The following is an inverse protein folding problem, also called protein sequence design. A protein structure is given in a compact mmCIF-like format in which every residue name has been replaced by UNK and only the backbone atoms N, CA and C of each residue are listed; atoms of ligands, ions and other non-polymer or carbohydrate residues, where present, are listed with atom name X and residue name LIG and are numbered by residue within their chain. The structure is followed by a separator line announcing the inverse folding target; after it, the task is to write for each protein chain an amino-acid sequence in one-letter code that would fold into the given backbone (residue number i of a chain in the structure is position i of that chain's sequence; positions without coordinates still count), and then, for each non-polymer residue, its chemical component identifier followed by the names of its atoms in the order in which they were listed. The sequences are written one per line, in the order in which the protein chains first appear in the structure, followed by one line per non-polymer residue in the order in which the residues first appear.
data_IF_532884256057
#
_entry.id   IF_532884256057
#
_cell.length_a   1.000
_cell.length_b   1.000
_cell.length_c   1.000
_cell.angle_alpha   90.00
_cell.angle_beta   90.00
_cell.angle_gamma   90.00
#
_symmetry.space_group_name_H-M   'P 1'
#
loop_
_entity.id
_entity.type
_entity.pdbx_description
1 polymer ?
#
# COMPACT_ATOMS: atom_id res chain seq x y z
N UNK A 1 24.76 15.56 -34.48
CA UNK A 1 24.27 16.89 -34.17
C UNK A 1 23.50 16.94 -32.82
N UNK A 2 23.62 18.27 -32.31
CA UNK A 2 22.55 18.50 -30.82
C UNK A 2 21.31 19.43 -31.59
N UNK A 3 20.34 18.67 -31.31
CA UNK A 3 18.81 19.81 -31.05
C UNK A 3 19.08 20.60 -30.02
N UNK A 4 19.13 22.18 -30.21
CA UNK A 4 18.53 22.92 -28.97
C UNK A 4 17.18 23.10 -29.01
N UNK A 5 16.56 23.67 -27.34
CA UNK A 5 15.07 24.07 -27.85
C UNK A 5 15.28 25.72 -27.08
N UNK A 6 14.35 26.17 -28.16
CA UNK A 6 13.55 27.31 -27.71
C UNK A 6 13.37 28.00 -26.35
N UNK A 7 13.87 28.82 -25.91
CA UNK A 7 13.39 29.21 -24.79
C UNK A 7 11.87 29.89 -24.60
N UNK A 8 11.45 30.56 -25.24
CA UNK A 8 10.19 31.00 -25.20
C UNK A 8 9.49 30.34 -25.86
N UNK A 9 9.51 29.99 -27.09
CA UNK A 9 8.31 29.05 -27.88
C UNK A 9 8.38 27.15 -27.58
N UNK A 10 9.41 26.38 -27.14
CA UNK A 10 9.75 25.50 -26.76
C UNK A 10 10.12 24.27 -28.01
N UNK A 11 9.60 25.48 -28.90
CA UNK A 11 10.19 24.12 -30.41
C UNK A 11 11.77 23.62 -30.71
N UNK A 12 12.11 22.95 -30.96
CA UNK A 12 13.40 22.55 -31.32
C UNK A 12 14.14 23.54 -32.75
N UNK A 13 15.53 23.78 -32.34
CA UNK A 13 16.32 24.60 -32.92
C UNK A 13 17.42 23.91 -34.05
N UNK A 14 17.25 23.84 -34.89
CA UNK A 14 18.46 22.92 -35.52
C UNK A 14 19.44 23.97 -35.96
N UNK A 15 20.58 23.23 -36.01
CA UNK A 15 21.60 23.63 -36.45
C UNK A 15 21.84 24.72 -37.60
N UNK A 16 22.12 25.80 -37.71
CA UNK A 16 22.40 26.95 -38.68
C UNK A 16 20.85 27.71 -38.51
N UNK A 17 20.23 27.39 -37.23
CA UNK A 17 19.11 28.40 -37.18
C UNK A 17 19.08 29.28 -36.02
N UNK A 18 17.81 30.19 -35.91
CA UNK A 18 17.81 31.11 -34.93
C UNK A 18 18.93 31.54 -33.84
N UNK A 19 19.15 32.37 -33.13
CA UNK A 19 19.32 33.34 -32.22
C UNK A 19 20.21 32.69 -30.93
N UNK A 20 21.24 33.25 -30.44
CA UNK A 20 21.43 33.16 -28.82
C UNK A 20 21.52 34.50 -28.58
N UNK A 21 20.73 34.44 -27.11
CA UNK A 21 20.84 35.73 -26.28
C UNK A 21 21.26 36.02 -24.91
N UNK A 22 22.46 36.09 -24.43
CA UNK A 22 23.38 36.15 -23.31
C UNK A 22 22.71 37.53 -22.36
N UNK A 23 21.56 37.24 -21.37
CA UNK A 23 21.62 38.39 -20.23
C UNK A 23 22.45 38.45 -19.51
N UNK A 24 22.70 40.03 -18.72
CA UNK A 24 23.52 40.16 -18.21
C UNK A 24 24.01 39.58 -16.68
N UNK A 25 22.90 38.09 -16.47
CA UNK A 25 23.25 37.45 -15.60
C UNK A 25 23.54 36.15 -15.80
N UNK A 26 24.65 35.99 -16.97
CA UNK A 26 24.79 35.15 -17.38
C UNK A 26 24.23 33.93 -17.98
N UNK A 27 22.29 34.25 -18.21
CA UNK A 27 22.03 33.41 -18.54
C UNK A 27 21.71 33.42 -19.90
N UNK A 28 22.15 32.08 -20.50
CA UNK A 28 21.59 31.80 -22.09
C UNK A 28 20.56 31.69 -22.63
N UNK A 29 19.56 32.41 -23.38
CA UNK A 29 18.33 31.98 -24.38
C UNK A 29 18.36 31.36 -25.39
N UNK A 30 18.19 30.58 -26.06
CA UNK A 30 17.99 30.83 -27.25
C UNK A 30 16.56 30.66 -27.99
N UNK A 31 16.85 31.04 -29.22
CA UNK A 31 14.81 31.65 -30.04
C UNK A 31 15.51 30.58 -30.94
N UNK A 32 14.47 30.17 -32.00
CA UNK A 32 14.42 30.12 -33.33
C UNK A 32 14.20 31.16 -34.08
N UNK A 33 13.23 31.82 -33.68
CA UNK A 33 12.86 32.63 -34.70
C UNK A 33 12.96 34.39 -34.04
N UNK A 34 13.20 35.20 -34.86
CA UNK A 34 12.84 36.60 -34.66
C UNK A 34 11.94 36.98 -33.84
N UNK A 35 10.91 36.27 -34.02
CA UNK A 35 9.31 36.52 -33.71
C UNK A 35 9.24 35.95 -31.71
N UNK A 36 9.87 34.38 -32.10
CA UNK A 36 10.53 33.96 -30.39
C UNK A 36 11.54 35.26 -29.64
N UNK A 37 12.44 35.93 -30.13
CA UNK A 37 13.13 36.64 -29.76
C UNK A 37 12.94 37.90 -29.32
N UNK A 38 11.54 38.82 -30.14
CA UNK A 38 10.95 40.10 -29.92
C UNK A 38 9.97 39.96 -28.57
N UNK A 39 9.22 38.84 -28.60
CA UNK A 39 8.27 38.49 -27.83
C UNK A 39 9.25 38.38 -26.25
N UNK A 40 9.87 37.94 -26.05
CA UNK A 40 10.95 37.79 -25.17
C UNK A 40 11.20 39.06 -24.46
N UNK A 41 12.14 39.71 -25.38
CA UNK A 41 12.97 41.44 -25.41
C UNK A 41 10.79 41.73 -24.73
N UNK A 42 10.06 42.03 -25.67
CA UNK A 42 8.85 42.73 -24.55
C UNK A 42 8.26 42.05 -23.46
N UNK A 43 8.82 40.94 -22.76
CA UNK A 43 9.01 40.27 -21.47
C UNK A 43 7.08 39.92 -21.14
N UNK A 44 6.91 39.23 -22.71
CA UNK A 44 5.16 38.55 -22.56
C UNK A 44 5.69 36.84 -22.66
N UNK A 45 4.50 36.09 -21.72
CA UNK A 45 4.64 35.42 -20.78
C UNK A 45 4.01 34.38 -21.83
N UNK A 46 5.08 33.53 -21.93
CA UNK A 46 4.40 32.64 -23.33
C UNK A 46 3.71 31.16 -22.78
N UNK A 47 2.95 30.87 -21.39
CA UNK A 47 1.88 30.76 -20.81
C UNK A 47 0.63 31.29 -20.79
N UNK A 48 0.86 32.58 -21.84
CA UNK A 48 -0.31 32.97 -22.54
C UNK A 48 -0.54 33.31 -23.92
N UNK A 49 0.41 33.03 -24.82
CA UNK A 49 1.00 32.56 -26.24
C UNK A 49 0.33 31.55 -26.37
N UNK A 50 -1.06 31.23 -27.13
CA UNK A 50 -1.38 30.02 -27.46
C UNK A 50 -0.51 29.24 -28.20
N UNK A 51 0.04 29.65 -29.04
CA UNK A 51 1.08 28.37 -29.86
C UNK A 51 2.51 28.25 -29.41
N UNK A 52 2.52 28.48 -27.92
CA UNK A 52 4.04 27.92 -27.25
C UNK A 52 4.00 26.58 -26.79
N UNK A 53 4.49 26.05 -26.73
CA UNK A 53 4.56 24.84 -25.83
C UNK A 53 4.35 24.48 -25.08
N UNK A 54 4.60 25.50 -23.94
CA UNK A 54 4.35 26.22 -22.51
C UNK A 54 2.75 26.06 -22.32
N UNK A 55 2.41 27.03 -23.20
CA UNK A 55 0.42 27.31 -23.33
C UNK A 55 0.13 25.88 -23.66
N UNK A 56 0.24 25.69 -25.05
CA UNK A 56 -0.58 23.86 -24.97
C UNK A 56 -0.42 22.86 -23.44
N UNK A 57 0.62 22.63 -22.77
CA UNK A 57 1.12 22.09 -21.64
C UNK A 57 0.08 22.19 -21.08
N UNK A 58 0.34 23.28 -20.14
CA UNK A 58 -0.83 23.71 -19.13
C UNK A 58 -2.72 23.37 -19.55
N UNK A 59 -2.37 24.31 -20.83
CA UNK A 59 -4.22 24.13 -21.36
C UNK A 59 -4.42 22.71 -21.46
N UNK A 60 -3.43 21.64 -21.53
CA UNK A 60 -4.07 20.53 -21.73
C UNK A 60 -4.12 19.99 -23.70
N UNK A 61 -3.82 21.16 -23.83
CA UNK A 61 -3.86 21.03 -25.64
C UNK A 61 -2.89 20.04 -26.15
N UNK A 62 -3.16 18.87 -26.92
CA UNK A 62 -2.34 17.84 -27.68
C UNK A 62 -3.01 16.73 -26.69
N UNK A 63 -1.92 15.49 -27.17
CA UNK A 63 -1.70 13.95 -27.18
C UNK A 63 -1.38 14.31 -25.91
N UNK A 64 -1.47 14.17 -24.70
CA UNK A 64 -1.61 13.78 -23.29
C UNK A 64 -1.50 12.33 -23.57
N UNK A 65 -0.56 11.32 -24.27
CA UNK A 65 -0.58 9.78 -23.25
C UNK A 65 -0.97 10.14 -22.44
N UNK A 66 -2.21 9.30 -21.94
CA UNK A 66 -2.22 9.06 -20.49
C UNK A 66 -1.08 8.17 -19.77
N UNK A 67 -0.48 9.30 -19.21
CA UNK A 67 0.12 8.90 -18.62
C UNK A 67 -0.34 8.27 -17.24
N UNK A 68 0.09 6.75 -18.08
CA UNK A 68 -0.75 5.63 -17.31
C UNK A 68 -1.13 6.44 -16.16
N UNK A 69 -2.28 6.19 -15.53
CA UNK A 69 -2.53 6.32 -14.20
C UNK A 69 -1.94 5.24 -13.16
N UNK A 70 -0.47 5.51 -12.72
CA UNK A 70 0.02 4.20 -11.88
C UNK A 70 -0.41 3.64 -10.99
N UNK A 71 -0.79 2.62 -11.82
CA UNK A 71 -2.11 1.30 -11.16
C UNK A 71 -0.92 1.05 -10.22
N UNK A 72 -1.08 1.32 -8.50
CA UNK A 72 -0.45 1.27 -7.87
C UNK A 72 -0.97 -0.18 -7.53
N UNK A 73 0.20 -1.16 -7.72
CA UNK A 73 0.03 -2.69 -7.70
C UNK A 73 -0.19 -3.04 -6.14
N UNK A 74 -1.09 -3.11 -5.49
CA UNK A 74 -1.63 -3.83 -4.05
C UNK A 74 -1.10 -5.23 -4.29
N UNK A 75 0.23 -5.53 -3.75
CA UNK A 75 0.19 -6.71 -3.58
C UNK A 75 0.03 -7.18 -2.13
N UNK A 76 -1.14 -7.86 -2.00
CA UNK A 76 -1.24 -8.78 -0.58
C UNK A 76 -0.73 -10.28 -1.02
N UNK A 77 0.30 -10.73 -0.52
CA UNK A 77 0.65 -12.28 0.09
C UNK A 77 0.90 -12.35 0.85
N UNK A 78 0.03 -13.93 1.89
CA UNK A 78 0.26 -14.11 2.61
C UNK A 78 -0.62 -15.85 2.54
N UNK A 79 0.12 -16.63 2.22
CA UNK A 79 -0.08 -18.48 2.97
C UNK A 79 1.70 -19.26 2.89
N UNK A 80 1.76 -19.19 4.50
CA UNK A 80 3.29 -19.78 4.69
C UNK A 80 2.70 -21.12 5.30
N UNK A 81 3.09 -21.87 5.26
CA UNK A 81 2.84 -23.11 6.29
C UNK A 81 4.15 -22.75 7.71
N UNK A 82 3.24 -23.22 8.77
CA UNK A 82 4.29 -23.02 10.14
C UNK A 82 4.62 -24.46 10.62
N UNK A 83 5.79 -23.79 11.17
CA UNK A 83 6.26 -25.47 12.01
C UNK A 83 5.52 -26.44 12.60
N UNK A 84 5.22 -27.84 12.41
CA UNK A 84 4.63 -28.62 13.42
C UNK A 84 3.00 -28.69 12.37
N UNK A 85 2.51 -27.75 11.37
CA UNK A 85 1.44 -28.01 10.46
C UNK A 85 1.85 -27.35 8.80
N UNK A 86 1.39 -28.29 7.89
CA UNK A 86 1.39 -27.98 6.86
C UNK A 86 0.05 -27.24 6.35
N UNK A 87 0.14 -26.61 5.34
CA UNK A 87 -0.43 -25.52 4.62
C UNK A 87 -1.90 -25.90 4.37
N UNK A 88 -2.06 -27.26 4.01
CA UNK A 88 -3.15 -28.67 3.87
C UNK A 88 -3.70 -28.58 5.14
N UNK A 89 -3.54 -29.11 6.19
CA UNK A 89 -4.00 -29.04 7.57
C UNK A 89 -4.11 -28.38 7.91
N UNK A 90 -3.69 -26.80 8.09
CA UNK A 90 -4.42 -25.21 8.01
C UNK A 90 -5.61 -25.20 7.38
N UNK A 91 -5.69 -25.35 6.24
CA UNK A 91 -7.10 -25.24 5.27
C UNK A 91 -8.03 -26.34 5.25
N UNK A 92 -7.84 -27.29 5.70
CA UNK A 92 -8.68 -27.95 6.14
C UNK A 92 -9.59 -28.28 7.58
N UNK A 93 -8.31 -27.63 8.56
CA UNK A 93 -9.18 -27.38 10.00
C UNK A 93 -9.96 -25.75 9.78
N UNK A 94 -9.76 -24.64 8.78
CA UNK A 94 -9.99 -23.62 8.42
C UNK A 94 -11.52 -23.55 7.57
N UNK A 95 -11.65 -24.98 7.33
CA UNK A 95 -12.55 -24.75 5.81
C UNK A 95 -13.84 -25.98 6.70
N UNK A 96 -13.82 -26.66 7.82
CA UNK A 96 -14.28 -27.15 8.90
C UNK A 96 -15.53 -26.87 8.58
N UNK A 97 -16.91 -27.05 8.33
CA UNK A 97 -18.29 -26.61 8.66
C UNK A 97 -18.60 -26.42 9.89
N UNK A 98 -19.53 -25.37 10.21
CA UNK A 98 -19.45 -24.65 11.29
C UNK A 98 -20.59 -25.69 12.18
N UNK A 99 -20.93 -26.87 11.83
CA UNK A 99 -22.10 -27.97 12.38
C UNK A 99 -20.56 -28.61 13.20
N UNK A 100 -19.87 -29.31 12.33
CA UNK A 100 -18.90 -29.99 12.73
C UNK A 100 -18.24 -29.11 14.07
N UNK A 101 -17.81 -28.20 14.07
CA UNK A 101 -17.14 -27.30 15.09
C UNK A 101 -17.65 -27.21 16.53
N UNK A 102 -19.61 -27.08 15.99
CA UNK A 102 -20.16 -26.81 17.13
C UNK A 102 -20.59 -27.91 17.91
N UNK A 103 -20.40 -29.19 17.15
CA UNK A 103 -20.36 -30.74 17.60
C UNK A 103 -19.16 -30.86 18.60
N UNK A 104 -18.35 -31.06 18.16
CA UNK A 104 -17.10 -30.84 18.83
C UNK A 104 -16.89 -29.87 19.93
N UNK A 105 -17.19 -28.69 19.81
CA UNK A 105 -17.16 -27.85 21.15
C UNK A 105 -18.10 -28.09 22.48
N UNK A 106 -19.41 -29.15 21.91
CA UNK A 106 -20.12 -29.36 22.54
C UNK A 106 -20.06 -30.40 23.31
N UNK A 107 -19.13 -31.48 22.82
CA UNK A 107 -18.54 -32.76 23.45
C UNK A 107 -17.54 -32.52 23.91
N UNK A 108 -16.36 -31.07 24.12
CA UNK A 108 -15.39 -30.80 24.74
C UNK A 108 -15.76 -30.51 25.75
N UNK A 109 -17.11 -29.76 26.07
CA UNK A 109 -17.48 -28.62 27.16
C UNK A 109 -18.12 -29.95 28.42
N UNK A 110 -18.90 -30.71 27.29
CA UNK A 110 -19.30 -31.84 28.45
C UNK A 110 -18.40 -32.97 29.26
N UNK A 111 -17.52 -33.39 28.45
CA UNK A 111 -16.03 -33.75 28.76
C UNK A 111 -15.17 -32.58 29.66
N UNK A 112 -15.81 -31.72 29.48
CA UNK A 112 -14.82 -30.74 30.53
C UNK A 112 -16.00 -30.53 32.03
N UNK A 113 -17.07 -30.15 31.55
CA UNK A 113 -18.09 -30.60 32.91
C UNK A 113 -17.39 -31.95 33.25
N UNK A 114 -18.04 -33.09 32.92
CA UNK A 114 -18.15 -34.26 33.80
C UNK A 114 -16.21 -34.18 34.55
N UNK A 115 -15.26 -34.03 34.04
CA UNK A 115 -14.33 -34.06 34.70
C UNK A 115 -14.29 -33.14 35.52
N UNK A 116 -14.70 -32.07 35.72
CA UNK A 116 -15.15 -30.86 36.89
C UNK A 116 -15.72 -31.90 37.89
N UNK A 117 -16.80 -32.41 37.67
CA UNK A 117 -17.54 -33.37 38.52
C UNK A 117 -16.99 -34.41 39.32
N UNK A 118 -16.16 -34.81 38.81
CA UNK A 118 -15.38 -36.00 38.95
C UNK A 118 -14.47 -35.10 40.24
N UNK A 119 -13.52 -34.61 39.67
CA UNK A 119 -12.65 -33.62 40.56
C UNK A 119 -13.76 -32.92 42.23
N UNK A 120 -14.74 -31.99 41.68
CA UNK A 120 -15.76 -32.23 42.63
C UNK A 120 -15.62 -32.74 43.72
N UNK A 121 -16.00 -34.47 43.65
CA UNK A 121 -16.33 -35.38 44.39
C UNK A 121 -14.98 -35.76 44.65
N UNK A 122 -14.17 -36.10 44.15
CA UNK A 122 -12.30 -36.28 44.85
C UNK A 122 -12.64 -35.55 45.69
N UNK A 123 -12.36 -33.98 45.36
CA UNK A 123 -12.39 -32.98 46.41
C UNK A 123 -13.26 -32.85 47.46
N UNK A 124 -14.38 -33.00 47.88
CA UNK A 124 -15.83 -33.72 48.57
C UNK A 124 -15.07 -34.85 49.83
N UNK A 125 -15.35 -35.88 48.74
CA UNK A 125 -14.00 -37.01 49.48
C UNK A 125 -12.68 -36.99 50.60
N UNK A 126 -11.85 -36.14 50.08
CA UNK A 126 -10.90 -35.77 50.63
C UNK A 126 -11.18 -35.10 51.92
N UNK A 127 -11.86 -33.82 51.44
CA UNK A 127 -12.60 -33.13 52.81
C UNK A 127 -13.60 -34.08 53.83
N UNK A 128 -14.27 -35.10 53.87
CA UNK A 128 -14.44 -35.99 54.18
C UNK A 128 -13.63 -37.06 54.98
N UNK A 129 -12.53 -37.25 54.79
CA UNK A 129 -11.59 -38.15 55.00
C UNK A 129 -10.86 -37.51 56.07
N UNK A 130 -10.11 -36.04 55.64
CA UNK A 130 -10.17 -34.79 56.87
C UNK A 130 -10.90 -34.71 57.80
N UNK A 131 -11.93 -34.33 57.36
CA UNK A 131 -13.05 -34.60 58.97
C UNK A 131 -13.24 -35.64 59.55
N UNK A 132 -12.84 -36.86 59.19
CA UNK A 132 -13.09 -38.34 60.25
C UNK A 132 -12.00 -38.25 60.80
N UNK A 133 -11.08 -37.97 60.04
CA UNK A 133 -9.64 -37.70 61.27
C UNK A 133 -9.51 -36.75 62.40
N UNK A 134 -10.38 -36.34 62.68
CA UNK A 134 -10.26 -35.38 63.69
C UNK A 134 -11.65 -35.06 64.15
N UNK A 135 -12.06 -36.00 65.04
CA UNK A 135 -12.82 -36.18 66.50
C UNK A 135 -13.51 -37.59 66.71
N UNK A 136 -13.14 -38.27 68.51
CA UNK A 136 -11.93 -37.92 69.54
C UNK A 136 -11.86 -39.12 70.16
N UNK A 137 -10.64 -39.63 70.65
CA UNK A 137 -10.67 -40.67 71.81
C UNK A 137 -10.97 -40.70 72.83
N UNK A 138 -12.42 -40.84 73.17
CA UNK A 138 -13.04 -40.78 74.77
C UNK A 138 -11.79 -41.57 75.83
N UNK A 139 -11.26 -40.66 76.61
CA UNK A 139 -10.70 -40.94 78.04
C UNK A 139 -12.38 -41.17 79.14
#
# INVERSE_FOLDING_TARGET
MKLEICSFSGHKIYPGHGSLYVRADNRVFRFVSSKSESLFLQRKNPRKINWTVVYRRINRKGVTEEITRKKTRRTVKSQRAVAGASLETIKAKREQKPEVRAALRKEAIEKAKAAKKVTADKKKAEKASTKSKSAPKKK
#
